data_IF_055000819276
#
_entry.id   IF_055000819276
#
_cell.length_a   1.000
_cell.length_b   1.000
_cell.length_c   1.000
_cell.angle_alpha   90.00
_cell.angle_beta   90.00
_cell.angle_gamma   90.00
#
_symmetry.space_group_name_H-M   'P 1'
#
loop_
_entity.id
_entity.type
_entity.pdbx_description
1 polymer ?
#
# COMPACT_ATOMS: atom_id res chain seq x y z
N UNK A 1 49.21 -10.95 -45.22
CA UNK A 1 48.88 -11.44 -43.48
C UNK A 1 47.24 -10.85 -43.67
N UNK A 2 46.13 -11.36 -43.89
CA UNK A 2 45.49 -10.08 -42.90
C UNK A 2 44.45 -10.56 -41.69
N UNK A 3 44.93 -9.24 -40.91
CA UNK A 3 44.45 -9.78 -39.54
C UNK A 3 43.39 -8.59 -40.06
N UNK A 4 42.29 -9.26 -39.42
CA UNK A 4 40.85 -8.93 -39.56
C UNK A 4 39.82 -9.42 -39.22
N UNK A 5 39.60 -10.62 -37.96
CA UNK A 5 38.97 -10.86 -37.20
C UNK A 5 38.36 -10.33 -35.61
N UNK A 6 39.48 -9.17 -35.13
CA UNK A 6 38.94 -8.20 -33.81
C UNK A 6 37.72 -7.67 -33.58
N UNK A 7 37.42 -6.55 -34.99
CA UNK A 7 36.31 -5.68 -35.20
C UNK A 7 35.07 -6.22 -35.28
N UNK A 8 34.77 -7.82 -35.90
CA UNK A 8 33.51 -8.25 -35.59
C UNK A 8 33.16 -8.76 -34.39
N UNK A 9 34.05 -9.17 -33.65
CA UNK A 9 33.82 -9.89 -32.16
C UNK A 9 33.47 -9.10 -31.81
N UNK A 10 33.58 -7.46 -31.10
CA UNK A 10 33.20 -6.63 -30.43
C UNK A 10 32.23 -5.82 -30.39
N UNK A 11 31.76 -5.68 -31.96
CA UNK A 11 30.23 -5.67 -32.37
C UNK A 11 29.06 -6.40 -32.15
N UNK A 12 29.50 -7.80 -31.74
CA UNK A 12 28.75 -8.93 -31.42
C UNK A 12 28.28 -8.67 -30.08
N UNK A 13 29.21 -8.47 -29.07
CA UNK A 13 29.30 -8.25 -27.94
C UNK A 13 28.17 -7.13 -27.08
N UNK A 14 28.01 -5.73 -27.98
CA UNK A 14 27.53 -5.10 -27.36
C UNK A 14 25.83 -4.92 -28.31
N UNK A 15 25.74 -6.00 -29.09
CA UNK A 15 24.17 -6.48 -29.16
C UNK A 15 23.37 -7.16 -28.19
N UNK A 16 24.20 -7.84 -27.03
CA UNK A 16 23.95 -8.00 -25.80
C UNK A 16 24.04 -6.71 -24.81
N UNK A 17 23.01 -5.87 -25.73
CA UNK A 17 21.96 -4.89 -24.72
C UNK A 17 21.71 -5.74 -23.65
N UNK A 18 21.59 -5.72 -22.22
CA UNK A 18 21.27 -6.47 -21.17
C UNK A 18 19.99 -6.21 -21.49
N UNK A 19 18.29 -7.09 -20.95
CA UNK A 19 17.43 -6.82 -20.75
C UNK A 19 17.44 -5.01 -20.24
N UNK A 20 16.71 -4.34 -21.12
CA UNK A 20 16.37 -2.89 -20.36
C UNK A 20 15.97 -3.18 -19.35
N UNK A 21 16.46 -3.21 -17.88
CA UNK A 21 15.51 -3.49 -17.22
C UNK A 21 14.16 -2.46 -16.80
N UNK A 22 13.34 -3.23 -17.24
CA UNK A 22 11.66 -3.19 -17.39
C UNK A 22 11.62 -2.39 -15.76
N UNK A 23 12.32 -1.18 -15.27
CA UNK A 23 11.92 -0.54 -13.94
C UNK A 23 10.62 -0.56 -14.12
N UNK A 24 10.05 -1.82 -12.95
CA UNK A 24 8.93 -1.82 -13.11
C UNK A 24 7.65 -0.71 -12.69
N UNK A 25 6.97 -0.07 -14.21
CA UNK A 25 6.61 1.09 -13.82
C UNK A 25 5.79 1.36 -12.59
N UNK A 26 6.69 2.14 -11.75
CA UNK A 26 5.51 2.86 -10.55
C UNK A 26 4.08 3.06 -10.69
N UNK A 27 3.77 2.04 -10.20
CA UNK A 27 2.18 2.13 -10.96
C UNK A 27 1.32 3.08 -10.05
N UNK A 28 1.61 4.13 -11.48
CA UNK A 28 0.64 5.78 -10.20
C UNK A 28 -0.58 5.03 -11.34
N UNK A 29 -1.53 4.29 -10.38
CA UNK A 29 -2.87 3.96 -10.61
C UNK A 29 -3.62 5.83 -10.59
N UNK A 30 -4.54 6.05 -11.76
CA UNK A 30 -5.04 6.98 -11.73
C UNK A 30 -5.80 7.55 -10.10
N UNK A 31 -5.87 8.59 -10.21
CA UNK A 31 -6.42 8.96 -8.51
C UNK A 31 -7.65 7.99 -8.20
N UNK A 32 -8.35 8.41 -9.63
CA UNK A 32 -10.08 7.71 -9.81
C UNK A 32 -10.12 6.15 -9.02
N UNK A 33 -9.05 5.12 -9.93
CA UNK A 33 -8.69 3.81 -9.09
C UNK A 33 -8.59 3.78 -8.13
N UNK A 34 -7.97 5.22 -7.36
CA UNK A 34 -7.46 4.72 -5.36
C UNK A 34 -8.42 4.90 -4.85
N UNK A 35 -9.64 5.92 -5.40
CA UNK A 35 -10.77 6.36 -4.60
C UNK A 35 -11.87 5.60 -4.66
N UNK A 36 -11.79 4.50 -5.74
CA UNK A 36 -12.57 3.47 -5.91
C UNK A 36 -12.42 2.76 -5.22
N UNK A 37 -11.06 1.89 -5.01
CA UNK A 37 -10.57 1.12 -4.03
C UNK A 37 -10.75 1.35 -2.68
N UNK A 38 -10.60 2.39 -2.06
CA UNK A 38 -11.25 2.99 -0.94
C UNK A 38 -12.55 2.91 -0.27
N UNK A 39 -13.12 3.48 -1.83
CA UNK A 39 -14.86 3.40 -1.41
C UNK A 39 -15.18 1.93 -1.52
N UNK A 40 -14.90 1.16 -2.17
CA UNK A 40 -15.11 -0.15 -1.95
C UNK A 40 -14.94 -0.61 -0.23
N UNK A 41 -13.44 -0.54 0.29
CA UNK A 41 -13.73 -1.38 1.30
C UNK A 41 -14.37 -0.94 2.69
N UNK A 42 -14.30 0.98 2.27
CA UNK A 42 -15.51 1.35 3.11
C UNK A 42 -16.61 1.24 3.26
N UNK A 43 -17.61 0.77 1.92
CA UNK A 43 -18.72 0.28 2.08
C UNK A 43 -18.56 -1.23 2.73
N UNK A 44 -18.11 -2.18 2.59
CA UNK A 44 -17.77 -3.75 3.30
C UNK A 44 -17.56 -2.98 4.61
N UNK A 45 -17.01 -2.26 5.05
CA UNK A 45 -16.36 -1.80 6.38
C UNK A 45 -17.97 -1.37 7.02
N UNK A 46 -19.19 -0.63 6.38
CA UNK A 46 -20.30 0.03 6.88
C UNK A 46 -21.60 -0.69 6.51
N UNK A 47 -21.15 -1.97 5.75
CA UNK A 47 -22.31 -2.90 5.66
C UNK A 47 -22.76 -3.81 7.06
N UNK A 48 -21.16 -4.14 7.87
CA UNK A 48 -21.03 -4.72 9.32
C UNK A 48 -21.81 -3.82 10.17
N UNK A 49 -22.68 -4.51 11.22
CA UNK A 49 -22.96 -3.78 12.42
C UNK A 49 -22.32 -2.99 13.05
N UNK A 50 -22.50 -1.16 13.21
CA UNK A 50 -21.13 -0.56 13.38
C UNK A 50 -21.31 -0.79 14.89
N UNK A 51 -19.46 -0.92 15.30
CA UNK A 51 -19.22 -1.25 16.63
C UNK A 51 -19.92 -0.32 17.86
N UNK A 52 -20.54 -0.61 18.94
CA UNK A 52 -20.70 0.12 20.19
C UNK A 52 -19.67 1.02 20.11
N UNK A 53 -20.46 2.65 19.93
CA UNK A 53 -20.23 4.07 20.48
C UNK A 53 -18.63 4.45 21.18
N UNK A 54 -17.71 3.23 21.40
CA UNK A 54 -16.12 3.50 21.84
C UNK A 54 -15.93 3.80 20.78
N UNK A 55 -15.20 5.44 21.11
CA UNK A 55 -13.94 6.28 20.34
C UNK A 55 -13.03 5.61 20.30
N UNK A 56 -12.16 5.65 19.21
CA UNK A 56 -10.56 5.18 19.01
C UNK A 56 -9.83 6.32 20.23
N UNK A 57 -8.79 5.54 20.97
CA UNK A 57 -8.11 5.75 21.95
C UNK A 57 -7.19 6.96 21.26
N UNK A 58 -6.91 8.66 21.89
CA UNK A 58 -5.98 8.99 20.89
C UNK A 58 -4.82 9.47 20.80
N UNK A 59 -4.49 8.19 21.45
CA UNK A 59 -3.14 8.09 20.61
C UNK A 59 -3.41 6.81 19.71
N UNK A 60 -3.75 6.11 19.29
CA UNK A 60 -3.98 5.20 18.28
C UNK A 60 -4.40 6.04 17.40
N UNK A 61 -5.39 7.17 17.48
CA UNK A 61 -5.90 8.11 16.62
C UNK A 61 -4.78 9.38 15.73
N UNK A 62 -3.57 9.04 16.83
CA UNK A 62 -2.85 9.99 16.39
C UNK A 62 -1.54 9.05 15.60
N UNK A 63 -1.21 7.90 16.04
CA UNK A 63 -0.59 6.62 15.38
C UNK A 63 -1.16 6.41 13.91
N UNK A 64 -2.46 6.19 13.67
CA UNK A 64 -3.33 5.90 12.37
C UNK A 64 -2.98 7.61 11.76
N UNK A 65 -2.84 8.76 12.23
CA UNK A 65 -2.68 10.06 11.36
C UNK A 65 -1.68 10.19 10.83
N UNK A 66 -0.35 9.73 11.41
CA UNK A 66 0.80 9.45 11.24
C UNK A 66 1.40 9.01 10.01
N UNK A 67 1.42 10.18 8.50
CA UNK A 67 1.96 9.78 7.74
C UNK A 67 3.35 9.27 7.57
N UNK A 68 3.95 9.07 8.64
CA UNK A 68 5.65 8.77 8.69
C UNK A 68 4.52 7.19 8.71
N UNK A 69 3.68 6.23 9.46
CA UNK A 69 3.56 5.47 9.97
C UNK A 69 2.34 4.21 8.99
N UNK A 70 2.21 5.73 8.03
CA UNK A 70 0.71 5.00 6.42
C UNK A 70 1.18 3.38 6.75
N UNK A 71 3.02 3.22 5.83
CA UNK A 71 2.97 2.09 5.35
C UNK A 71 2.79 0.66 6.38
N UNK A 72 3.59 1.35 8.05
CA UNK A 72 3.77 0.16 9.00
C UNK A 72 2.55 -0.39 9.64
N UNK A 73 1.77 0.89 9.35
CA UNK A 73 -0.20 0.36 9.61
C UNK A 73 -0.47 -0.42 8.47
N UNK A 74 -0.06 0.08 7.36
CA UNK A 74 -0.69 -0.84 5.90
C UNK A 74 -0.24 -2.19 6.36
N UNK A 75 0.80 -2.33 6.83
CA UNK A 75 1.04 -4.03 6.74
C UNK A 75 1.01 -4.30 7.79
N UNK A 76 0.26 -4.23 9.07
CA UNK A 76 -0.58 -4.48 10.64
C UNK A 76 -1.98 -4.96 9.99
N UNK A 77 -2.74 -3.73 9.23
CA UNK A 77 -3.99 -3.96 8.86
C UNK A 77 -3.91 -5.66 7.98
N UNK A 78 -3.40 -5.31 6.39
CA UNK A 78 -2.60 -6.67 5.84
C UNK A 78 -2.23 -8.22 6.32
N UNK A 79 -1.93 -7.83 7.48
CA UNK A 79 -1.36 -9.32 8.87
C UNK A 79 -2.85 -9.43 9.33
N UNK A 80 -3.86 -9.01 9.87
CA UNK A 80 -4.60 -8.65 10.76
C UNK A 80 -5.87 -9.25 9.85
N UNK A 81 -6.09 -8.94 8.89
CA UNK A 81 -7.02 -9.25 7.46
C UNK A 81 -7.14 -10.36 7.50
N UNK A 82 -5.68 -11.32 7.81
CA UNK A 82 -6.24 -12.85 7.87
C UNK A 82 -6.93 -13.48 9.30
N UNK A 83 -7.25 -12.46 10.11
CA UNK A 83 -8.17 -13.53 11.39
C UNK A 83 -9.95 -12.98 10.99
N UNK A 84 -9.99 -12.05 9.85
CA UNK A 84 -11.82 -12.22 9.18
C UNK A 84 -12.00 -12.29 7.89
N UNK A 85 -10.90 -12.56 7.25
CA UNK A 85 -10.90 -12.87 5.88
C UNK A 85 -10.10 -13.74 5.41
N UNK A 86 -10.27 -14.42 4.48
CA UNK A 86 -9.42 -15.05 3.37
C UNK A 86 -8.17 -14.02 2.83
N UNK A 87 -6.78 -14.48 2.17
CA UNK A 87 -6.08 -13.49 1.44
C UNK A 87 -6.53 -13.26 0.12
N UNK A 88 -7.66 -13.41 0.08
CA UNK A 88 -8.18 -13.08 -1.20
C UNK A 88 -9.41 -11.86 -1.43
N UNK A 89 -9.95 -11.67 -0.01
CA UNK A 89 -11.20 -10.88 0.29
C UNK A 89 -10.95 -9.70 -0.73
N UNK A 90 -11.78 -8.82 -0.72
CA UNK A 90 -11.71 -7.53 -1.99
C UNK A 90 -10.80 -6.62 -0.98
N UNK A 91 -11.19 -6.38 0.90
CA UNK A 91 -10.51 -5.97 1.75
C UNK A 91 -8.87 -6.06 1.35
N UNK A 92 -8.30 -7.55 1.61
CA UNK A 92 -7.16 -7.28 1.48
C UNK A 92 -6.49 -7.11 -0.16
N UNK A 93 -7.19 -7.50 -1.18
CA UNK A 93 -6.72 -6.86 -2.37
C UNK A 93 -6.69 -5.39 -2.31
N UNK A 94 -7.39 -4.70 -1.90
CA UNK A 94 -7.30 -3.47 -2.50
C UNK A 94 -6.62 -2.59 -1.78
N UNK A 95 -6.26 -3.18 -0.05
CA UNK A 95 -5.01 -2.66 0.94
C UNK A 95 -3.72 -2.95 -0.03
N UNK A 96 -3.63 -4.03 -0.34
CA UNK A 96 -2.09 -4.35 -1.16
C UNK A 96 -1.53 -3.73 -2.48
N UNK A 97 -2.62 -2.77 -2.73
CA UNK A 97 -2.15 -1.92 -4.26
C UNK A 97 -1.74 -1.12 -3.79
N UNK A 98 -2.22 -0.58 -2.31
CA UNK A 98 -1.54 0.75 -1.39
C UNK A 98 -0.11 0.26 -1.21
N UNK A 99 0.24 -0.43 -1.12
CA UNK A 99 1.64 -1.10 -1.11
C UNK A 99 3.11 -0.55 -1.97
N UNK A 100 2.86 -0.29 -2.76
CA UNK A 100 3.76 0.93 -4.01
C UNK A 100 3.73 1.98 -4.34
N UNK A 101 2.39 2.48 -3.67
CA UNK A 101 1.88 4.09 -3.56
C UNK A 101 2.57 4.55 -2.08
N UNK A 102 2.50 4.00 -1.25
CA UNK A 102 3.34 4.48 0.48
C UNK A 102 5.09 4.22 0.22
N UNK A 103 5.54 5.21 0.69
CA UNK A 103 6.97 5.65 0.67
C UNK A 103 7.12 4.89 1.48
N UNK A 104 8.57 4.22 1.47
CA UNK A 104 9.68 3.27 1.89
C UNK A 104 9.75 3.99 3.46
N UNK A 105 9.50 3.05 4.30
CA UNK A 105 9.03 3.75 5.88
C UNK A 105 10.54 4.15 6.12
N UNK A 106 10.85 5.29 6.97
CA UNK A 106 11.47 5.35 7.83
C UNK A 106 10.97 5.19 9.31
N UNK A 107 10.62 4.25 9.92
CA UNK A 107 9.77 4.25 11.16
C UNK A 107 10.08 4.67 12.38
N UNK A 108 9.46 5.95 12.55
CA UNK A 108 9.68 6.37 13.92
C UNK A 108 8.71 6.02 14.86
N UNK A 109 8.65 4.82 15.38
CA UNK A 109 7.14 5.01 16.16
C UNK A 109 6.83 3.27 16.07
N UNK A 110 6.13 2.80 16.58
CA UNK A 110 5.21 1.63 16.91
C UNK A 110 4.02 1.75 15.61
N UNK A 111 4.15 0.70 14.86
CA UNK A 111 2.52 1.02 14.00
C UNK A 111 1.39 0.42 14.71
N UNK A 112 0.16 0.36 14.86
CA UNK A 112 -0.82 0.35 15.17
C UNK A 112 -1.11 -0.92 15.55
N UNK A 113 -1.46 -1.61 16.75
CA UNK A 113 -2.24 -2.35 17.24
C UNK A 113 -3.58 -2.57 16.84
N UNK A 114 -3.92 -4.29 16.38
CA UNK A 114 -5.04 -4.46 16.08
C UNK A 114 -5.14 -5.58 17.21
N UNK A 115 -6.58 -5.80 17.69
CA UNK A 115 -6.95 -6.71 17.92
C UNK A 115 -7.41 -7.60 16.92
N UNK A 116 -7.61 -8.94 17.37
CA UNK A 116 -8.78 -10.33 17.33
C UNK A 116 -9.76 -9.95 17.47
N UNK A 117 -10.65 -8.42 17.06
CA UNK A 117 -11.81 -8.27 17.09
C UNK A 117 -11.90 -7.46 16.40
N UNK A 118 -13.41 -7.91 15.44
CA UNK A 118 -13.80 -7.15 14.37
C UNK A 118 -14.07 -5.45 14.51
N UNK A 119 -14.59 -5.13 15.73
CA UNK A 119 -14.72 -3.86 15.90
C UNK A 119 -13.93 -3.22 16.09
N UNK A 120 -12.55 -3.57 16.38
CA UNK A 120 -11.57 -2.77 16.66
C UNK A 120 -10.33 -2.94 15.17
N UNK A 121 -10.69 -3.92 14.41
CA UNK A 121 -10.08 -3.72 13.06
C UNK A 121 -10.65 -2.82 12.10
N UNK A 122 -12.08 -3.07 12.40
CA UNK A 122 -12.77 -1.91 11.83
C UNK A 122 -13.46 -0.69 11.90
N UNK A 123 -13.24 -0.02 12.77
CA UNK A 123 -13.02 1.53 13.36
C UNK A 123 -11.32 2.03 13.10
N UNK A 124 -10.33 1.21 13.72
CA UNK A 124 -9.11 1.79 13.08
C UNK A 124 -8.94 1.16 11.68
N UNK A 125 -9.55 0.60 10.99
CA UNK A 125 -9.12 0.76 9.32
C UNK A 125 -10.05 1.85 8.40
N UNK A 126 -11.10 2.07 9.21
CA UNK A 126 -11.66 3.22 8.57
C UNK A 126 -11.10 4.77 9.00
N UNK A 127 -10.69 4.88 10.56
CA UNK A 127 -9.27 5.68 10.34
C UNK A 127 -8.27 6.33 9.53
N UNK A 128 -7.79 4.67 9.36
CA UNK A 128 -6.59 4.63 8.65
C UNK A 128 -6.96 5.26 7.21
N UNK A 129 -8.02 4.43 6.60
CA UNK A 129 -8.88 5.18 5.28
C UNK A 129 -8.89 6.59 4.65
N UNK A 130 -8.83 7.08 5.80
CA UNK A 130 -9.10 8.65 6.08
C UNK A 130 -7.68 9.18 5.59
N UNK A 131 -6.58 8.62 6.74
CA UNK A 131 -5.43 9.24 6.51
C UNK A 131 -4.75 8.85 5.09
N UNK A 132 -4.92 7.61 4.97
CA UNK A 132 -4.64 7.03 3.37
C UNK A 132 -5.41 8.31 1.94
N UNK A 133 -6.25 8.02 2.11
CA UNK A 133 -7.34 9.51 1.13
C UNK A 133 -6.26 10.87 1.07
N UNK A 134 -6.27 11.33 2.23
CA UNK A 134 -5.44 12.57 2.53
C UNK A 134 -4.06 12.61 1.58
N UNK A 135 -3.39 11.46 2.13
CA UNK A 135 -1.91 11.41 1.37
C UNK A 135 -2.38 11.35 0.02
N UNK A 136 -2.76 10.22 -0.57
CA UNK A 136 -2.67 10.31 -1.65
C UNK A 136 -3.59 11.33 -2.73
N UNK A 137 -4.12 11.90 -2.19
CA UNK A 137 -5.25 13.38 -2.76
C UNK A 137 -4.15 14.14 -2.95
N UNK A 138 -3.18 15.08 -1.62
CA UNK A 138 -2.12 15.59 -1.62
C UNK A 138 -0.83 15.48 -2.78
N UNK A 139 -0.43 13.76 -2.96
CA UNK A 139 0.60 13.38 -3.60
C UNK A 139 0.03 13.61 -5.00
N UNK A 140 -1.87 13.52 -5.32
CA UNK A 140 -1.97 13.94 -6.89
C UNK A 140 -2.33 14.93 -7.06
N UNK A 141 -2.23 16.21 -6.27
CA UNK A 141 -2.16 17.72 -6.61
C UNK A 141 -0.98 18.27 -6.55
N UNK A 142 0.02 17.72 -6.41
CA UNK A 142 1.93 18.12 -6.48
C UNK A 142 2.85 17.50 -7.69
#
# INVERSE_FOLDING_TARGET
MNSLPVLHLLLLLLGLQAPQAQGRSLLTYPPQQNFKMISEITDILNSSPSPAEETLDPNETNTLLNTTLLRPNLDAFLNATKNFYSNESLIWKNLKEFLPLLPTPTPRGEPISIENNWSDFQKKLKKYLEALDNFLNFRNNH
#
